data_IF_367165154237
#
_entry.id   IF_367165154237
#
_cell.length_a   1.000
_cell.length_b   1.000
_cell.length_c   1.000
_cell.angle_alpha   90.00
_cell.angle_beta   90.00
_cell.angle_gamma   90.00
#
_symmetry.space_group_name_H-M   'P 1'
#
loop_
_entity.id
_entity.type
_entity.pdbx_description
1 polymer ?
#
# COMPACT_ATOMS: atom_id res chain seq x y z
N UNK A 1 44.57 -27.69 49.90
CA UNK A 1 44.44 -28.73 48.60
C UNK A 1 42.78 -28.00 48.35
N UNK A 2 42.13 -26.83 48.67
CA UNK A 2 41.28 -26.80 47.65
C UNK A 2 41.12 -25.87 46.32
N UNK A 3 42.50 -25.17 45.73
CA UNK A 3 42.88 -24.98 44.65
C UNK A 3 43.24 -25.65 43.50
N UNK A 4 43.56 -26.58 43.53
CA UNK A 4 44.14 -27.78 42.37
C UNK A 4 43.57 -28.28 41.69
N UNK A 5 42.29 -28.88 42.40
CA UNK A 5 41.13 -29.34 41.94
C UNK A 5 40.44 -28.49 40.78
N UNK A 6 40.33 -27.47 41.34
CA UNK A 6 40.16 -26.51 40.35
C UNK A 6 40.72 -26.30 38.92
N UNK A 7 42.24 -25.60 38.85
CA UNK A 7 42.99 -25.29 37.92
C UNK A 7 43.17 -26.87 37.16
N UNK A 8 42.85 -27.77 37.91
CA UNK A 8 42.77 -28.92 37.17
C UNK A 8 42.07 -29.29 36.55
N UNK A 9 40.53 -29.37 37.01
CA UNK A 9 39.62 -28.85 35.94
C UNK A 9 39.50 -27.89 34.94
N UNK A 10 39.74 -26.67 35.45
CA UNK A 10 39.93 -25.55 34.02
C UNK A 10 40.85 -26.09 32.44
N UNK A 11 41.78 -26.55 33.37
CA UNK A 11 42.91 -27.24 32.48
C UNK A 11 42.59 -28.36 31.71
N UNK A 12 41.85 -29.27 31.96
CA UNK A 12 41.37 -30.07 31.24
C UNK A 12 40.10 -30.06 30.25
N UNK A 13 39.34 -29.02 31.09
CA UNK A 13 38.02 -28.42 30.46
C UNK A 13 38.61 -27.42 29.05
N UNK A 14 39.49 -26.83 29.13
CA UNK A 14 40.28 -26.41 28.01
C UNK A 14 41.25 -27.30 26.72
N UNK A 15 41.56 -27.82 27.46
CA UNK A 15 42.37 -29.14 26.58
C UNK A 15 41.26 -30.03 25.67
N UNK A 16 40.25 -30.17 26.46
CA UNK A 16 39.06 -30.63 25.69
C UNK A 16 38.44 -30.03 24.79
N UNK A 17 38.30 -28.46 24.97
CA UNK A 17 37.29 -27.80 23.99
C UNK A 17 38.76 -27.75 22.99
N UNK A 18 40.12 -27.59 23.06
CA UNK A 18 41.08 -27.33 21.64
C UNK A 18 41.15 -28.53 21.01
N UNK A 19 40.77 -30.21 21.87
CA UNK A 19 41.45 -31.29 21.07
C UNK A 19 39.76 -31.34 19.90
N UNK A 20 38.98 -30.89 20.51
CA UNK A 20 37.54 -30.54 19.63
C UNK A 20 37.69 -29.82 18.55
N UNK A 21 37.82 -28.79 18.54
CA UNK A 21 38.63 -27.64 18.27
C UNK A 21 39.35 -28.19 16.93
N UNK A 22 40.87 -28.55 17.14
CA UNK A 22 41.40 -29.50 16.79
C UNK A 22 41.24 -30.64 15.80
N UNK A 23 40.37 -31.29 16.59
CA UNK A 23 39.68 -32.26 15.71
C UNK A 23 38.94 -32.15 14.45
N UNK A 24 38.05 -30.94 14.59
CA UNK A 24 37.80 -29.66 13.31
C UNK A 24 38.54 -29.32 12.40
N UNK A 25 40.03 -28.99 13.06
CA UNK A 25 40.91 -28.88 11.91
C UNK A 25 41.91 -29.29 11.23
N UNK A 26 41.67 -30.82 11.64
CA UNK A 26 42.05 -32.06 10.98
C UNK A 26 41.52 -32.02 9.37
N UNK A 27 41.96 -31.67 8.30
CA UNK A 27 40.91 -31.59 6.97
C UNK A 27 40.34 -33.15 6.68
N UNK A 28 40.42 -33.99 7.46
CA UNK A 28 39.90 -34.74 7.35
C UNK A 28 38.60 -35.40 7.96
N UNK A 29 38.30 -34.58 9.01
CA UNK A 29 37.21 -34.42 9.99
C UNK A 29 36.26 -33.48 9.48
N UNK A 30 37.22 -32.02 9.18
CA UNK A 30 36.25 -30.87 7.99
C UNK A 30 35.36 -31.57 7.23
N UNK A 31 36.38 -32.20 6.26
CA UNK A 31 35.36 -32.98 5.07
C UNK A 31 34.16 -33.61 5.53
N UNK A 32 34.56 -34.50 6.70
CA UNK A 32 33.49 -35.38 7.14
C UNK A 32 32.09 -34.55 7.46
N UNK A 33 32.96 -33.77 8.28
CA UNK A 33 31.65 -32.99 8.77
C UNK A 33 31.62 -31.95 7.63
N UNK A 34 31.61 -31.34 6.45
CA UNK A 34 30.84 -30.94 5.60
C UNK A 34 30.36 -31.70 4.80
N UNK A 35 30.85 -32.73 4.41
CA UNK A 35 29.71 -34.09 3.76
C UNK A 35 28.40 -34.37 5.10
N UNK A 36 28.69 -34.59 6.40
CA UNK A 36 27.40 -34.55 6.80
C UNK A 36 26.17 -33.91 6.95
N UNK A 37 26.63 -32.56 6.82
CA UNK A 37 25.97 -30.75 6.69
C UNK A 37 25.40 -31.21 5.16
N UNK A 38 26.02 -31.45 4.27
CA UNK A 38 25.34 -31.42 2.90
C UNK A 38 24.15 -32.70 2.68
N UNK A 39 24.75 -33.70 3.39
CA UNK A 39 23.94 -34.83 2.95
C UNK A 39 22.47 -34.46 4.22
N UNK A 40 22.34 -34.11 5.21
CA UNK A 40 21.19 -32.98 6.15
C UNK A 40 20.92 -31.79 5.17
N UNK A 41 21.06 -31.16 4.56
CA UNK A 41 20.89 -30.16 4.12
C UNK A 41 20.02 -30.94 2.47
N UNK A 42 20.70 -31.80 1.43
CA UNK A 42 20.15 -32.86 0.52
C UNK A 42 18.72 -33.24 1.50
N UNK A 43 18.67 -33.93 2.37
CA UNK A 43 17.62 -34.22 3.00
C UNK A 43 16.16 -33.26 2.92
N UNK A 44 16.87 -32.22 4.06
CA UNK A 44 15.51 -31.06 3.57
C UNK A 44 14.93 -30.57 2.71
N UNK A 45 16.16 -30.47 1.55
CA UNK A 45 15.55 -29.88 0.39
C UNK A 45 14.44 -31.12 -0.03
N UNK A 46 15.09 -32.69 -0.13
CA UNK A 46 14.09 -33.18 -1.00
C UNK A 46 12.88 -33.36 -0.37
N UNK A 47 12.78 -33.35 1.11
CA UNK A 47 11.44 -33.32 2.24
C UNK A 47 11.28 -31.72 1.40
N UNK A 48 11.63 -30.54 1.62
CA UNK A 48 10.76 -29.43 1.28
C UNK A 48 10.08 -29.43 -0.21
N UNK A 49 10.76 -30.16 -1.49
CA UNK A 49 10.45 -30.38 -2.42
C UNK A 49 9.66 -31.22 -2.95
N UNK A 50 9.06 -32.45 -2.09
CA UNK A 50 8.14 -33.48 -2.00
C UNK A 50 7.28 -33.14 -1.25
N UNK A 51 7.02 -31.95 -0.23
CA UNK A 51 5.99 -31.63 0.27
C UNK A 51 5.05 -30.12 -0.66
N UNK A 52 6.11 -29.60 -0.99
CA UNK A 52 5.45 -29.02 -2.48
C UNK A 52 4.92 -29.40 -3.31
N UNK A 53 5.42 -30.34 -4.25
CA UNK A 53 4.60 -31.18 -4.63
C UNK A 53 3.40 -32.03 -4.10
N UNK A 54 2.87 -32.16 -3.63
CA UNK A 54 2.09 -33.29 -2.60
C UNK A 54 0.94 -31.70 -2.43
N UNK A 55 1.38 -30.63 -2.13
CA UNK A 55 0.31 -29.29 -1.46
C UNK A 55 0.02 -29.02 -3.33
N UNK A 56 0.79 -29.26 -4.23
CA UNK A 56 0.49 -28.90 -5.63
C UNK A 56 -0.32 -30.18 -6.15
N UNK A 57 -0.69 -31.28 -5.40
CA UNK A 57 -1.48 -32.30 -6.27
C UNK A 57 -1.13 -33.34 -6.73
N UNK A 58 0.37 -33.20 -6.90
CA UNK A 58 1.12 -34.24 -7.66
C UNK A 58 1.82 -35.06 -6.67
N UNK A 59 2.03 -36.24 -7.34
CA UNK A 59 2.28 -37.59 -6.46
C UNK A 59 2.02 -38.08 -5.21
N UNK A 60 0.88 -37.67 -5.31
CA UNK A 60 -0.34 -38.45 -3.90
C UNK A 60 -0.17 -39.69 -4.11
N UNK A 61 -0.21 -40.82 -5.11
CA UNK A 61 0.13 -42.48 -4.87
C UNK A 61 1.10 -42.50 -3.26
N UNK A 62 0.44 -43.49 -2.71
CA UNK A 62 1.07 -44.12 -1.65
C UNK A 62 0.86 -43.78 -0.17
N UNK A 63 0.00 -42.55 -0.39
CA UNK A 63 -0.18 -41.35 0.73
C UNK A 63 -1.27 -41.83 1.89
N UNK A 64 -1.74 -42.08 3.14
CA UNK A 64 -2.88 -42.86 3.81
C UNK A 64 -4.10 -41.45 3.48
N UNK A 65 -5.27 -42.14 3.47
CA UNK A 65 -6.37 -41.23 3.69
C UNK A 65 -6.02 -40.21 4.57
N UNK A 66 -5.25 -40.60 5.80
CA UNK A 66 -5.27 -39.58 6.97
C UNK A 66 -4.43 -38.25 6.02
N UNK A 67 -3.05 -38.84 5.57
CA UNK A 67 -2.05 -37.41 5.32
C UNK A 67 -2.98 -36.71 4.09
N UNK A 68 -3.91 -37.22 3.38
CA UNK A 68 -4.46 -36.69 2.18
C UNK A 68 -5.32 -35.91 2.57
N UNK A 69 -6.04 -36.07 3.89
CA UNK A 69 -6.76 -35.40 5.13
C UNK A 69 -6.33 -33.99 5.21
N UNK A 70 -4.63 -34.08 6.05
CA UNK A 70 -4.30 -33.27 6.42
C UNK A 70 -3.87 -32.20 5.40
N UNK A 71 -3.69 -32.40 3.93
CA UNK A 71 -3.21 -31.54 3.04
C UNK A 71 -4.40 -30.64 2.59
N UNK A 72 -5.39 -31.38 2.38
CA UNK A 72 -6.48 -30.93 2.07
C UNK A 72 -7.21 -29.95 3.08
N UNK A 73 -7.00 -30.19 4.33
CA UNK A 73 -7.12 -29.07 5.59
C UNK A 73 -6.35 -27.78 5.32
N UNK A 74 -5.23 -28.14 5.24
CA UNK A 74 -3.66 -27.10 5.15
C UNK A 74 -4.52 -26.18 4.04
N UNK A 75 -4.48 -26.47 3.19
CA UNK A 75 -4.76 -25.63 1.87
C UNK A 75 -6.27 -25.39 1.95
N UNK A 76 -7.14 -26.01 2.44
CA UNK A 76 -8.85 -25.15 2.58
C UNK A 76 -8.24 -24.27 3.57
N UNK A 77 -7.56 -24.30 4.90
CA UNK A 77 -6.99 -22.95 5.92
C UNK A 77 -6.89 -21.84 4.92
N UNK A 78 -5.21 -22.41 4.34
CA UNK A 78 -4.43 -21.34 3.79
C UNK A 78 -5.51 -20.79 2.58
N UNK A 79 -6.22 -21.20 1.94
CA UNK A 79 -7.40 -20.46 0.81
C UNK A 79 -8.38 -19.94 1.67
N UNK A 80 -8.74 -20.10 2.77
CA UNK A 80 -9.46 -19.35 3.47
C UNK A 80 -8.77 -18.38 3.87
N UNK A 81 -7.51 -18.14 4.63
CA UNK A 81 -7.10 -16.94 5.00
C UNK A 81 -6.54 -15.64 3.51
N UNK A 82 -6.23 -16.53 2.75
CA UNK A 82 -5.91 -15.50 1.57
C UNK A 82 -7.55 -14.35 0.81
N UNK A 83 -8.47 -15.58 1.03
CA UNK A 83 -9.60 -14.64 0.51
C UNK A 83 -9.70 -13.89 1.66
N UNK A 84 -10.09 -14.14 2.79
CA UNK A 84 -10.25 -13.42 3.99
C UNK A 84 -9.36 -12.07 3.76
N UNK A 85 -8.15 -12.04 3.27
CA UNK A 85 -7.16 -10.94 3.20
C UNK A 85 -7.30 -10.35 2.08
N UNK A 86 -7.73 -10.71 0.97
CA UNK A 86 -8.43 -10.28 -0.75
C UNK A 86 -9.66 -9.58 0.15
N UNK A 87 -10.92 -9.76 0.43
CA UNK A 87 -12.11 -9.31 0.50
C UNK A 87 -11.46 -8.12 1.51
N UNK A 88 -10.81 -8.46 2.71
CA UNK A 88 -10.28 -7.16 3.80
C UNK A 88 -9.58 -5.97 3.02
N UNK A 89 -8.79 -6.38 1.41
CA UNK A 89 -8.14 -5.11 0.95
C UNK A 89 -9.28 -4.46 0.21
N UNK A 90 -10.06 -5.41 -0.80
CA UNK A 90 -10.90 -4.69 -1.53
C UNK A 90 -11.97 -3.77 -0.79
N UNK A 91 -12.13 -4.44 0.31
CA UNK A 91 -13.37 -3.35 1.11
C UNK A 91 -12.77 -2.61 1.85
N UNK A 92 -11.50 -2.43 1.95
CA UNK A 92 -10.87 -1.15 2.60
C UNK A 92 -10.59 -0.23 1.19
N UNK A 93 -10.25 -0.73 -0.18
CA UNK A 93 -10.30 0.04 -1.17
C UNK A 93 -11.49 0.67 -1.70
N UNK A 94 -13.07 0.04 -2.06
CA UNK A 94 -13.55 0.50 -1.81
C UNK A 94 -13.85 1.52 -1.15
N UNK A 95 -13.97 1.34 0.40
CA UNK A 95 -14.05 2.44 1.44
C UNK A 95 -13.00 3.64 0.69
N UNK A 96 -12.13 3.87 0.92
CA UNK A 96 -11.48 5.20 0.46
C UNK A 96 -11.69 5.44 -0.85
N UNK A 97 -11.80 4.83 -1.64
CA UNK A 97 -12.58 5.53 -3.28
C UNK A 97 -14.23 5.99 -3.50
N UNK A 98 -14.78 5.21 -2.27
CA UNK A 98 -16.01 6.11 -2.09
C UNK A 98 -16.02 7.25 -0.96
N UNK A 99 -14.67 7.45 -0.58
CA UNK A 99 -14.89 8.46 0.57
C UNK A 99 -14.23 9.63 -0.86
N UNK A 100 -13.27 9.50 -1.34
CA UNK A 100 -13.15 10.09 -2.41
C UNK A 100 -13.92 11.17 -3.35
N UNK A 101 -14.83 10.45 -3.66
CA UNK A 101 -15.97 10.14 -4.67
C UNK A 101 -16.29 11.06 -4.02
N UNK A 102 -16.90 10.69 -3.14
CA UNK A 102 -17.89 11.80 -2.34
C UNK A 102 -17.33 13.69 -2.21
N UNK A 103 -16.05 13.70 -1.62
CA UNK A 103 -15.43 14.36 -1.22
C UNK A 103 -15.23 15.63 -2.44
N UNK A 104 -15.01 14.83 -3.91
CA UNK A 104 -14.66 15.67 -4.94
C UNK A 104 -15.68 15.66 -5.57
N UNK A 105 -16.77 15.32 -5.10
CA UNK A 105 -18.64 15.13 -5.31
C UNK A 105 -18.83 16.63 -4.74
N UNK A 106 -18.66 16.83 -3.49
CA UNK A 106 -18.84 18.22 -3.05
C UNK A 106 -18.13 19.20 -3.06
N UNK A 107 -17.18 19.06 -3.56
CA UNK A 107 -16.02 20.35 -4.05
C UNK A 107 -16.57 20.62 -5.67
N UNK A 108 -16.80 19.68 -6.22
CA UNK A 108 -17.75 20.19 -7.69
C UNK A 108 -18.58 20.62 -7.51
N UNK A 109 -19.60 20.37 -6.60
CA UNK A 109 -20.73 21.07 -6.43
C UNK A 109 -20.36 22.75 -5.55
N UNK A 110 -19.81 22.84 -5.23
CA UNK A 110 -19.19 24.36 -4.55
C UNK A 110 -19.22 25.05 -5.85
N UNK A 111 -17.77 24.76 -6.12
CA UNK A 111 -17.62 24.90 -7.49
C UNK A 111 -18.45 25.39 -8.64
N UNK A 112 -19.23 25.06 -8.66
CA UNK A 112 -20.66 24.98 -9.83
C UNK A 112 -21.72 26.63 -9.43
N UNK A 113 -21.80 26.25 -7.84
CA UNK A 113 -22.51 27.35 -7.26
C UNK A 113 -21.69 28.97 -7.63
N UNK A 114 -20.45 28.10 -7.10
CA UNK A 114 -19.76 29.83 -6.90
C UNK A 114 -20.07 30.43 -8.28
N UNK A 115 -19.15 29.16 -9.81
CA UNK A 115 -19.71 29.72 -11.01
C UNK A 115 -20.73 30.72 -11.35
N UNK A 116 -22.03 29.90 -10.78
CA UNK A 116 -22.92 30.54 -11.19
C UNK A 116 -23.38 31.90 -10.44
N UNK A 117 -22.90 32.27 -9.46
CA UNK A 117 -23.14 33.10 -8.20
C UNK A 117 -22.34 34.23 -9.12
N UNK A 118 -20.81 33.83 -9.88
CA UNK A 118 -20.04 35.03 -10.02
C UNK A 118 -20.53 35.41 -11.75
N UNK A 119 -21.53 34.14 -12.48
CA UNK A 119 -22.15 34.73 -13.80
C UNK A 119 -23.18 35.60 -13.32
N UNK A 120 -24.13 35.20 -12.17
CA UNK A 120 -24.90 36.09 -12.31
C UNK A 120 -24.76 37.55 -12.14
N UNK A 121 -23.47 37.83 -10.87
CA UNK A 121 -23.37 39.33 -10.24
C UNK A 121 -22.53 39.74 -11.24
N UNK A 122 -21.92 38.75 -12.91
CA UNK A 122 -21.57 39.86 -13.81
C UNK A 122 -22.75 40.54 -14.62
N UNK A 123 -23.35 39.24 -14.47
CA UNK A 123 -24.57 40.13 -15.80
C UNK A 123 -25.03 41.10 -14.80
N UNK A 124 -25.40 41.03 -13.36
CA UNK A 124 -26.24 42.63 -13.15
C UNK A 124 -24.77 43.69 -13.04
N UNK A 125 -24.17 43.21 -13.39
CA UNK A 125 -22.60 44.15 -13.71
C UNK A 125 -23.16 45.18 -14.39
N UNK A 126 -22.98 44.17 -15.93
CA UNK A 126 -23.12 44.61 -17.26
C UNK A 126 -24.10 45.01 -17.42
N UNK A 127 -25.61 44.73 -16.87
CA UNK A 127 -27.10 45.88 -16.77
C UNK A 127 -26.77 47.02 -15.99
N UNK A 128 -25.95 47.15 -14.82
CA UNK A 128 -25.86 48.97 -14.20
C UNK A 128 -24.72 49.21 -15.21
N UNK A 129 -23.42 48.87 -15.78
CA UNK A 129 -22.92 49.77 -16.99
C UNK A 129 -23.52 50.07 -18.10
N UNK A 130 -24.40 49.38 -18.23
CA UNK A 130 -25.56 49.44 -19.88
C UNK A 130 -26.31 51.08 -19.33
N UNK A 131 -27.10 50.89 -17.94
CA UNK A 131 -28.01 52.09 -17.48
C UNK A 131 -27.39 52.82 -17.20
N UNK A 132 -26.16 52.65 -16.87
CA UNK A 132 -25.78 54.40 -16.48
C UNK A 132 -24.57 55.23 -17.68
N UNK A 133 -24.32 54.70 -18.97
CA UNK A 133 -23.98 54.88 -20.63
C UNK A 133 -25.43 55.30 -21.07
N UNK A 134 -26.35 54.69 -20.71
CA UNK A 134 -27.39 55.30 -21.66
C UNK A 134 -28.45 56.94 -20.90
N UNK A 135 -27.74 56.55 -19.67
CA UNK A 135 -28.49 58.04 -18.90
C UNK A 135 -27.33 59.08 -19.03
N UNK A 136 -26.05 58.40 -19.24
CA UNK A 136 -25.22 59.68 -19.77
C UNK A 136 -25.67 60.09 -21.21
N UNK A 137 -26.09 58.99 -22.11
CA UNK A 137 -26.02 59.91 -23.21
C UNK A 137 -27.30 60.85 -23.45
N UNK A 138 -28.74 60.14 -22.24
CA UNK A 138 -29.91 60.84 -22.06
C UNK A 138 -29.80 62.82 -21.40
N UNK A 139 -28.66 62.67 -20.57
CA UNK A 139 -28.43 63.73 -20.18
C UNK A 139 -27.88 64.79 -21.44
N UNK A 140 -27.07 64.47 -22.29
CA UNK A 140 -26.36 65.34 -23.18
C UNK A 140 -27.11 65.97 -24.40
N UNK A 141 -28.61 65.24 -24.34
CA UNK A 141 -29.73 65.31 -25.67
C UNK A 141 -30.60 66.49 -24.94
N UNK A 142 -30.78 66.98 -23.66
CA UNK A 142 -31.33 67.91 -22.33
C UNK A 142 -30.78 69.34 -22.89
N UNK A 143 -29.33 68.68 -23.43
CA UNK A 143 -28.21 70.03 -23.06
C UNK A 143 -28.36 70.90 -24.44
N UNK A 144 -27.91 70.01 -25.68
CA UNK A 144 -28.67 70.60 -27.19
C UNK A 144 -29.68 70.88 -26.96
N UNK A 145 -30.59 70.48 -27.02
CA UNK A 145 -32.17 71.23 -26.76
C UNK A 145 -32.77 72.28 -26.10
N UNK A 146 -31.80 72.54 -25.48
CA UNK A 146 -31.85 74.07 -24.47
C UNK A 146 -31.15 75.41 -25.69
N UNK A 147 -30.32 75.15 -26.59
CA UNK A 147 -29.45 76.17 -27.32
C UNK A 147 -30.55 75.93 -28.11
N UNK A 148 -31.19 75.74 -28.65
CA UNK A 148 -31.97 75.83 -30.03
C UNK A 148 -33.24 76.53 -29.84
N UNK A 149 -33.57 76.90 -28.45
CA UNK A 149 -34.95 77.57 -28.20
C UNK A 149 -34.33 79.21 -28.14
N UNK A 150 -33.63 79.12 -28.53
CA UNK A 150 -32.53 80.98 -28.01
C UNK A 150 -32.49 81.65 -29.42
N UNK A 151 -32.58 80.98 -30.56
CA UNK A 151 -32.45 81.37 -31.95
C UNK A 151 -33.04 81.62 -32.61
N UNK A 152 -34.99 81.34 -31.92
CA UNK A 152 -36.30 81.99 -32.47
C UNK A 152 -36.72 82.97 -31.57
N UNK A 153 -36.26 83.80 -31.06
CA UNK A 153 -36.72 84.85 -30.49
C UNK A 153 -35.95 86.64 -31.01
N UNK A 154 -36.55 87.00 -31.90
CA UNK A 154 -36.13 88.23 -32.23
C UNK A 154 -35.61 89.04 -31.55
#
# INVERSE_FOLDING_TARGET
DFASSSMKSAIERFNKTKMEQQQLLNPASEVKFWQREATTLRHELHSLQENHRQLTGEQLNGLSVKDLHNIESQLEMSLRGIRMKKEQIWTNEIKELTRKRNLIHHENLELSRNVQRIHQENVQLQKAYATSSTNGLGLRELEDAADESHAQVT
#
